data_IF_454283328784
#
_entry.id   IF_454283328784
#
_cell.length_a   1.000
_cell.length_b   1.000
_cell.length_c   1.000
_cell.angle_alpha   90.00
_cell.angle_beta   90.00
_cell.angle_gamma   90.00
#
_symmetry.space_group_name_H-M   'P 1'
#
loop_
_entity.id
_entity.type
_entity.pdbx_description
1 polymer ?
#
# COMPACT_ATOMS: atom_id res chain seq x y z
N UNK A 1 2.07 5.42 4.23
CA UNK A 1 1.27 4.79 5.01
C UNK A 1 -0.15 4.86 5.14
N UNK A 2 -0.90 3.88 4.75
CA UNK A 2 -1.99 3.74 4.79
C UNK A 2 -3.01 3.18 6.32
N UNK A 3 -3.89 3.64 6.62
CA UNK A 3 -4.46 3.54 7.51
C UNK A 3 -6.22 3.60 7.68
N UNK A 4 -6.79 2.66 8.35
CA UNK A 4 -8.11 2.89 8.60
C UNK A 4 -8.82 3.55 9.86
N UNK A 5 -7.61 3.53 11.01
CA UNK A 5 -8.11 3.66 12.01
C UNK A 5 -7.95 2.23 13.26
N UNK A 6 -8.27 1.40 12.59
CA UNK A 6 -7.79 -0.01 13.26
C UNK A 6 -6.02 -0.50 13.36
N UNK A 7 -5.42 -0.83 11.56
CA UNK A 7 -4.89 -1.03 11.17
C UNK A 7 -3.76 0.49 10.27
N UNK A 8 -2.28 -0.47 10.47
CA UNK A 8 -1.55 0.75 9.16
C UNK A 8 -0.81 -0.27 8.92
N UNK A 9 -0.17 0.22 7.08
CA UNK A 9 -0.29 -0.50 6.26
C UNK A 9 1.08 0.50 5.60
N UNK A 10 2.79 0.02 5.65
CA UNK A 10 3.43 0.80 4.90
C UNK A 10 3.53 -0.11 3.15
N UNK A 11 3.97 1.07 2.46
CA UNK A 11 4.33 1.14 1.15
C UNK A 11 5.38 1.83 0.71
N UNK A 12 6.11 0.65 0.14
CA UNK A 12 7.23 0.66 -0.62
C UNK A 12 6.65 2.03 -1.95
N UNK A 13 8.19 2.73 -2.33
CA UNK A 13 8.17 3.29 -3.81
C UNK A 13 8.13 2.54 -4.73
N UNK A 14 7.85 0.77 -4.76
CA UNK A 14 8.22 0.08 -6.06
C UNK A 14 6.40 -0.56 -5.72
N UNK A 15 5.93 -0.15 -5.03
CA UNK A 15 3.98 -0.47 -4.11
C UNK A 15 3.85 -1.87 -3.44
N UNK A 16 5.25 -2.42 -3.05
CA UNK A 16 5.21 -3.17 -2.17
C UNK A 16 4.39 -2.73 -0.68
N UNK A 17 3.12 -3.51 -0.29
CA UNK A 17 3.13 -3.21 1.16
C UNK A 17 4.28 -4.24 1.90
N UNK A 18 5.36 -4.02 2.38
CA UNK A 18 6.32 -4.40 3.17
C UNK A 18 5.89 -4.73 4.68
N UNK A 19 4.98 -3.58 5.49
CA UNK A 19 4.58 -3.66 6.96
C UNK A 19 2.61 -3.71 6.58
N UNK A 20 2.48 -4.62 7.17
CA UNK A 20 0.77 -4.69 7.71
C UNK A 20 0.49 -4.96 9.04
N UNK A 21 -0.04 -4.22 10.31
CA UNK A 21 -0.43 -4.64 10.92
C UNK A 21 -1.93 -5.16 11.24
N UNK A 22 -2.13 -6.70 12.11
CA UNK A 22 -3.27 -6.95 11.95
C UNK A 22 -3.73 -8.32 12.91
N UNK A 23 -4.77 -7.57 13.73
CA UNK A 23 -6.51 -7.49 13.64
C UNK A 23 -6.20 -5.92 13.85
N UNK A 24 -5.12 -5.39 14.76
CA UNK A 24 -4.79 -4.09 15.18
C UNK A 24 -4.08 -3.26 15.46
N UNK A 25 -3.58 -2.08 15.65
CA UNK A 25 -2.20 -1.38 15.67
C UNK A 25 -1.29 -1.55 16.34
N UNK A 26 -1.80 -2.19 17.53
CA UNK A 26 -0.41 -2.70 18.04
C UNK A 26 0.10 -3.93 17.84
N UNK A 27 -0.75 -5.01 17.29
CA UNK A 27 -0.76 -6.56 17.01
C UNK A 27 0.22 -6.11 15.76
N UNK A 28 0.78 -7.55 15.82
CA UNK A 28 2.07 -8.38 15.07
C UNK A 28 1.61 -8.11 13.66
N UNK A 29 2.49 -7.98 12.52
CA UNK A 29 2.08 -7.96 11.03
C UNK A 29 2.25 -9.08 10.45
N UNK A 30 1.24 -9.32 9.87
CA UNK A 30 0.61 -9.96 8.50
C UNK A 30 1.65 -10.13 7.66
N UNK A 31 1.95 -8.83 7.20
CA UNK A 31 3.79 -8.78 6.40
C UNK A 31 4.60 -7.88 6.90
N UNK A 32 5.85 -8.85 6.82
CA UNK A 32 6.90 -7.67 7.99
C UNK A 32 8.07 -8.15 7.19
N UNK A 33 8.27 -8.02 6.07
CA UNK A 33 8.90 -7.53 5.38
C UNK A 33 10.64 -6.43 5.03
N UNK A 34 10.03 -5.74 6.04
CA UNK A 34 10.24 -3.95 6.00
C UNK A 34 11.82 -4.32 7.34
N UNK A 35 11.41 -5.13 8.09
CA UNK A 35 12.16 -6.02 9.27
C UNK A 35 12.87 -6.89 9.52
N UNK A 36 13.12 -7.71 8.05
CA UNK A 36 13.20 -8.70 7.22
C UNK A 36 12.29 -9.93 8.05
N UNK A 37 11.39 -9.96 8.54
CA UNK A 37 10.53 -10.76 8.70
C UNK A 37 10.00 -11.28 7.50
N UNK A 38 8.44 -11.99 7.46
CA UNK A 38 8.48 -12.49 6.28
C UNK A 38 6.62 -11.93 5.62
N UNK A 39 6.27 -12.19 4.49
CA UNK A 39 5.06 -11.70 3.99
C UNK A 39 5.45 -10.19 3.13
N UNK A 40 4.66 -10.18 2.24
CA UNK A 40 5.00 -8.77 0.93
C UNK A 40 3.28 -9.34 0.57
N UNK A 41 2.99 -8.05 0.00
CA UNK A 41 2.01 -7.68 -1.02
C UNK A 41 1.82 -6.49 -2.04
N UNK A 42 2.40 -7.47 -3.07
CA UNK A 42 2.81 -6.26 -3.77
C UNK A 42 2.07 -6.44 -5.47
N UNK A 43 1.75 -5.08 -5.52
CA UNK A 43 1.40 -4.57 -6.66
C UNK A 43 2.38 -3.72 -7.57
N UNK A 44 3.53 -4.11 -8.29
CA UNK A 44 4.64 -3.59 -8.58
C UNK A 44 4.78 -3.51 -10.30
N UNK A 45 5.22 -2.41 -10.99
CA UNK A 45 5.38 -2.34 -12.69
C UNK A 45 6.33 -3.41 -12.58
N UNK A 46 6.30 -4.23 -13.82
CA UNK A 46 7.49 -5.09 -14.56
C UNK A 46 8.44 -4.45 -14.99
N UNK A 47 9.81 -4.60 -15.56
CA UNK A 47 10.62 -4.16 -15.98
C UNK A 47 11.60 -3.01 -15.16
N UNK A 48 11.91 -1.56 -15.73
CA UNK A 48 12.69 -0.77 -15.07
C UNK A 48 11.87 0.34 -15.21
N UNK A 49 11.55 1.56 -13.92
CA UNK A 49 10.74 2.28 -13.76
C UNK A 49 11.74 3.02 -12.76
N UNK A 50 10.68 4.55 -12.81
CA UNK A 50 11.27 5.48 -11.67
C UNK A 50 9.85 5.52 -10.81
N UNK A 51 10.08 5.57 -9.85
CA UNK A 51 8.73 5.67 -8.88
C UNK A 51 8.27 7.17 -8.51
N UNK A 52 7.24 7.25 -7.68
CA UNK A 52 6.75 8.51 -7.54
C UNK A 52 5.68 8.22 -6.93
N UNK A 53 4.60 9.12 -6.77
CA UNK A 53 3.25 9.73 -6.17
C UNK A 53 3.27 10.59 -5.22
N UNK A 54 1.84 10.39 -5.04
CA UNK A 54 1.68 11.45 -3.75
C UNK A 54 -0.17 11.01 -2.80
N UNK A 55 -0.07 11.52 -2.03
CA UNK A 55 -1.45 11.58 -1.47
C UNK A 55 -2.53 12.49 -2.01
N UNK A 56 -4.04 11.70 -2.83
CA UNK A 56 -4.79 13.08 -2.93
C UNK A 56 -5.24 13.50 -1.96
N UNK A 57 -4.98 15.04 -2.32
CA UNK A 57 -5.60 16.22 -1.07
C UNK A 57 -6.76 15.92 -0.65
N UNK A 58 -6.58 15.96 0.86
CA UNK A 58 -7.81 15.83 1.82
C UNK A 58 -8.04 14.50 1.81
N UNK A 59 -7.04 13.18 1.58
CA UNK A 59 -7.50 12.14 1.82
C UNK A 59 -6.33 10.90 2.31
N UNK A 60 -6.69 9.69 2.47
CA UNK A 60 -6.01 8.79 2.98
C UNK A 60 -5.60 7.90 1.75
N UNK A 61 -5.98 8.32 0.53
CA UNK A 61 -5.62 7.86 -1.15
C UNK A 61 -3.62 7.67 -1.20
N UNK A 62 -3.29 7.36 -1.53
CA UNK A 62 -2.05 7.14 -1.52
C UNK A 62 -2.22 6.99 -3.06
N UNK A 63 -1.94 7.54 -4.05
CA UNK A 63 -1.72 7.22 -5.68
C UNK A 63 -0.04 6.68 -5.87
N UNK A 64 0.18 6.12 -5.95
CA UNK A 64 1.44 5.42 -6.52
C UNK A 64 1.49 5.89 -7.84
N UNK A 65 2.78 6.12 -8.41
CA UNK A 65 3.12 6.41 -9.71
C UNK A 65 4.46 5.57 -10.46
N UNK A 66 4.17 5.30 -11.59
CA UNK A 66 5.80 4.31 -11.63
C UNK A 66 5.83 5.08 -13.87
N UNK A 67 7.15 5.68 -14.07
CA UNK A 67 7.35 6.09 -15.53
C UNK A 67 8.03 4.58 -15.86
N UNK A 68 7.00 3.92 -16.48
CA UNK A 68 7.94 2.52 -17.45
C UNK A 68 8.67 3.09 -18.49
N UNK A 69 9.25 1.93 -19.08
CA UNK A 69 9.57 2.45 -20.44
C UNK A 69 8.63 2.32 -21.69
N UNK A 70 7.03 1.78 -21.21
CA UNK A 70 6.24 1.95 -21.95
C UNK A 70 4.83 2.49 -21.69
N UNK A 71 5.16 3.36 -20.50
CA UNK A 71 4.07 4.57 -20.19
C UNK A 71 4.38 4.89 -19.13
N UNK A 72 2.89 5.41 -18.19
CA UNK A 72 3.09 5.65 -17.37
C UNK A 72 1.48 5.00 -16.21
N UNK A 73 2.14 4.26 -14.94
CA UNK A 73 1.01 3.39 -14.51
C UNK A 73 0.91 3.92 -12.97
N UNK A 74 -0.21 4.05 -12.71
CA UNK A 74 -1.12 4.66 -11.74
C UNK A 74 -1.60 3.23 -10.60
N UNK A 75 -1.53 3.71 -9.33
CA UNK A 75 -2.55 2.73 -8.51
C UNK A 75 -2.79 3.52 -7.52
N UNK A 76 -4.15 3.77 -7.05
CA UNK A 76 -4.90 4.56 -6.12
C UNK A 76 -5.29 3.27 -4.85
N UNK A 77 -4.38 3.71 -3.66
CA UNK A 77 -4.10 2.52 -2.47
C UNK A 77 -4.35 3.07 -1.51
N UNK A 78 -5.82 2.52 -0.49
CA UNK A 78 -6.66 2.62 0.24
C UNK A 78 -6.61 1.40 1.67
N UNK A 79 -6.64 1.74 2.87
CA UNK A 79 -7.18 0.98 3.70
C UNK A 79 -8.68 1.69 3.81
N UNK A 80 -10.11 1.08 3.64
CA UNK A 80 -10.97 1.00 3.76
C UNK A 80 -11.08 1.77 5.28
N UNK A 81 -11.70 3.40 5.41
CA UNK A 81 -12.61 4.27 6.85
C UNK A 81 -13.86 4.56 6.70
N UNK A 82 -13.78 4.36 7.70
CA UNK A 82 -13.56 3.73 8.96
C UNK A 82 -13.16 1.97 9.08
N UNK A 83 -12.42 1.79 9.29
CA UNK A 83 -12.09 0.14 9.97
C UNK A 83 -12.77 -0.53 10.77
N UNK A 84 -13.07 -1.97 10.18
CA UNK A 84 -13.69 -2.44 11.02
C UNK A 84 -12.99 -3.39 12.26
N UNK A 85 -13.23 -3.77 13.50
CA UNK A 85 -12.18 -4.25 14.22
C UNK A 85 -11.92 -6.21 13.58
N UNK A 86 -12.76 -6.41 12.97
CA UNK A 86 -12.78 -8.18 12.98
C UNK A 86 -12.57 -7.81 10.92
N UNK A 87 -12.61 -6.87 10.49
CA UNK A 87 -12.51 -6.96 8.77
C UNK A 87 -11.24 -6.31 8.51
N UNK A 88 -10.30 -6.29 7.51
CA UNK A 88 -9.00 -5.88 7.18
C UNK A 88 -9.88 -5.63 5.45
N UNK A 89 -9.76 -4.38 4.77
CA UNK A 89 -9.95 -4.06 3.73
C UNK A 89 -9.13 -3.06 2.83
N UNK A 90 -8.13 -3.58 2.09
CA UNK A 90 -7.54 -3.61 1.55
C UNK A 90 -7.45 -2.83 -0.11
N UNK A 91 -7.65 -1.42 -0.65
CA UNK A 91 -8.35 -1.26 -1.97
C UNK A 91 -7.09 -0.95 -2.64
N UNK A 92 -6.85 -1.67 -3.73
CA UNK A 92 -5.55 -1.12 -4.90
C UNK A 92 -6.20 -1.37 -6.16
N UNK A 93 -6.70 0.15 -6.90
CA UNK A 93 -7.21 0.43 -8.10
C UNK A 93 -6.12 0.40 -9.16
N UNK A 94 -6.08 0.08 -10.28
CA UNK A 94 -4.81 0.23 -11.20
C UNK A 94 -5.42 1.17 -11.73
N UNK A 95 -4.57 1.71 -12.50
CA UNK A 95 -4.82 2.95 -13.85
C UNK A 95 -3.44 2.57 -14.99
N UNK A 96 -3.73 2.41 -16.18
CA UNK A 96 -3.09 2.00 -17.07
C UNK A 96 -3.35 2.73 -18.47
#
# INVERSE_FOLDING_TARGET
LLADGERGALIGPDGAIDWLCAPAWHDDAVFASLIGGRGVYAVTPRGRYVPGGYYEEGTLIRRSRWITTDGVIECRESLAFPGEAGRLVLLRQLMA
#
